data_IF_405889519693
#
_entry.id   IF_405889519693
#
_cell.length_a   1.000
_cell.length_b   1.000
_cell.length_c   1.000
_cell.angle_alpha   90.00
_cell.angle_beta   90.00
_cell.angle_gamma   90.00
#
_symmetry.space_group_name_H-M   'P 1'
#
loop_
_entity.id
_entity.type
_entity.pdbx_description
1 polymer ?
#
# COMPACT_ATOMS: atom_id res chain seq x y z
N UNK A 1 5.17 3.27 -4.44
CA UNK A 1 3.35 3.14 -3.81
C UNK A 1 3.10 3.51 -2.53
N UNK A 2 4.31 3.60 -1.48
CA UNK A 2 4.16 3.99 -0.48
C UNK A 2 3.58 5.75 -0.11
N UNK A 3 4.47 6.69 -0.84
CA UNK A 3 3.80 7.96 -1.48
C UNK A 3 2.47 8.13 -1.82
N UNK A 4 2.19 7.30 -2.26
CA UNK A 4 0.87 7.12 -2.64
C UNK A 4 -0.33 7.35 -1.70
N UNK A 5 0.04 6.28 -0.47
CA UNK A 5 -1.07 5.65 -0.19
C UNK A 5 -0.80 7.20 1.42
N UNK A 6 0.08 7.40 1.58
CA UNK A 6 0.42 8.55 2.27
C UNK A 6 -0.66 10.14 1.94
N UNK A 7 -0.64 10.40 0.64
CA UNK A 7 -1.18 11.57 0.64
C UNK A 7 -2.89 11.36 0.18
N UNK A 8 -3.32 9.84 0.17
CA UNK A 8 -4.39 9.41 -0.08
C UNK A 8 -4.65 9.90 -1.75
N UNK A 9 -3.87 9.34 -2.91
CA UNK A 9 -4.01 9.51 -4.25
C UNK A 9 -3.88 8.08 -5.17
N UNK A 10 -4.72 7.02 -4.35
CA UNK A 10 -4.24 6.01 -4.90
C UNK A 10 -5.49 5.61 -6.17
N UNK A 11 -6.47 6.33 -5.69
CA UNK A 11 -7.63 5.42 -6.63
C UNK A 11 -8.37 4.04 -6.17
N UNK A 12 -8.87 3.15 -6.86
CA UNK A 12 -8.92 2.34 -6.93
C UNK A 12 -7.38 1.22 -7.24
N UNK A 13 -7.98 -0.30 -7.01
CA UNK A 13 -6.58 -1.20 -7.38
C UNK A 13 -6.23 -0.97 -8.55
N UNK A 14 -6.72 -1.04 -9.50
CA UNK A 14 -6.33 -0.59 -10.66
C UNK A 14 -5.88 0.27 -11.52
N UNK A 15 -6.66 1.33 -10.86
CA UNK A 15 -6.14 2.87 -11.12
C UNK A 15 -4.19 3.19 -10.09
N UNK A 16 -4.50 1.92 -9.16
CA UNK A 16 -3.12 2.59 -8.27
C UNK A 16 -2.29 1.56 -8.75
N UNK A 17 -2.46 0.09 -9.53
CA UNK A 17 -1.39 -0.20 -9.98
C UNK A 17 -0.67 -0.04 -11.49
N UNK A 18 -1.62 1.14 -12.37
CA UNK A 18 -1.08 1.88 -13.64
C UNK A 18 -0.16 3.10 -12.76
N UNK A 19 -0.81 3.75 -11.79
CA UNK A 19 -0.12 4.85 -11.05
C UNK A 19 1.82 4.20 -10.45
N UNK A 20 1.69 3.44 -9.82
CA UNK A 20 2.66 2.49 -9.52
C UNK A 20 3.56 1.84 -10.88
N UNK A 21 3.17 1.99 -12.03
CA UNK A 21 3.57 1.08 -13.22
C UNK A 21 3.75 -0.42 -12.95
N UNK A 22 2.92 -1.08 -12.89
CA UNK A 22 2.77 -2.32 -12.69
C UNK A 22 1.68 -3.23 -13.20
N UNK A 23 1.36 -4.40 -13.57
CA UNK A 23 0.44 -5.07 -13.75
C UNK A 23 -0.31 -5.50 -12.64
N UNK A 24 -1.21 -5.53 -12.90
CA UNK A 24 -2.50 -5.21 -11.59
C UNK A 24 -2.24 -6.89 -10.77
N UNK A 25 -1.83 -8.44 -11.07
CA UNK A 25 -1.19 -9.29 -10.35
C UNK A 25 -0.36 -9.03 -9.57
N UNK A 26 0.78 -7.87 -9.97
CA UNK A 26 2.24 -8.02 -9.46
C UNK A 26 1.50 -6.55 -8.29
N UNK A 27 0.71 -6.23 -8.53
CA UNK A 27 0.24 -5.51 -7.73
C UNK A 27 -0.45 -5.81 -6.48
N UNK A 28 -1.06 -6.93 -6.81
CA UNK A 28 -1.74 -7.97 -5.24
C UNK A 28 -0.78 -8.65 -4.99
N UNK A 29 0.55 -8.93 -5.83
CA UNK A 29 1.68 -10.05 -4.74
C UNK A 29 2.17 -8.77 -4.17
N UNK A 30 2.78 -7.52 -4.13
CA UNK A 30 3.41 -6.78 -3.63
C UNK A 30 2.42 -6.24 -2.29
N UNK A 31 0.44 -6.10 -2.34
CA UNK A 31 0.21 -5.99 -1.34
C UNK A 31 -0.29 -7.19 -0.47
N UNK A 32 0.09 -8.40 -1.35
CA UNK A 32 0.18 -9.35 0.18
C UNK A 32 1.24 -9.70 0.57
N UNK A 33 2.42 -8.96 -0.18
CA UNK A 33 3.71 -9.24 1.15
C UNK A 33 4.04 -8.07 1.60
N UNK A 34 3.33 -7.28 1.44
CA UNK A 34 2.98 -6.15 2.91
C UNK A 34 2.18 -6.43 3.92
N UNK A 35 1.21 -7.53 3.57
CA UNK A 35 0.04 -7.78 4.47
C UNK A 35 1.14 -8.98 5.55
N UNK A 36 1.41 -9.40 4.43
CA UNK A 36 1.68 -11.03 5.26
C UNK A 36 2.96 -11.20 5.86
N UNK A 37 4.15 -10.55 5.07
CA UNK A 37 4.94 -10.85 5.61
C UNK A 37 5.95 -9.46 6.33
N UNK A 38 5.36 -8.06 6.20
CA UNK A 38 5.81 -6.61 6.50
C UNK A 38 4.59 -6.49 7.82
N UNK A 39 3.49 -7.56 7.85
CA UNK A 39 2.50 -7.23 8.96
C UNK A 39 2.10 -5.97 8.98
N UNK A 40 1.88 -5.47 7.29
CA UNK A 40 1.65 -3.88 7.02
C UNK A 40 -0.18 -3.92 7.14
N UNK A 41 -1.16 -3.06 7.56
CA UNK A 41 -2.63 -3.01 8.05
C UNK A 41 -2.80 -2.04 6.85
N UNK A 42 -3.34 -2.29 5.61
CA UNK A 42 -3.40 -1.91 4.18
C UNK A 42 -4.70 -1.55 4.33
N UNK A 43 -5.80 -0.76 4.35
CA UNK A 43 -7.41 -0.61 4.19
C UNK A 43 -7.42 -0.17 3.05
N UNK A 44 -8.62 0.06 2.38
CA UNK A 44 -9.22 0.77 1.05
C UNK A 44 -10.84 1.48 1.37
N UNK A 45 -10.39 2.85 1.27
CA UNK A 45 -11.77 3.57 1.77
C UNK A 45 -12.44 3.91 0.52
N UNK A 46 -13.69 3.55 0.61
CA UNK A 46 -14.30 2.97 -0.64
C UNK A 46 -15.22 4.45 -1.04
N UNK A 47 -15.21 5.36 -0.25
CA UNK A 47 -16.04 6.40 -0.11
C UNK A 47 -14.75 7.57 -0.96
N UNK A 48 -13.93 7.62 -0.02
CA UNK A 48 -12.61 8.59 -0.44
C UNK A 48 -12.04 7.61 -1.78
N UNK A 49 -12.02 6.59 -2.59
CA UNK A 49 -11.41 5.90 -3.20
C UNK A 49 -10.03 5.99 -3.09
N UNK A 50 -9.45 5.68 -1.74
CA UNK A 50 -8.09 5.63 -1.91
C UNK A 50 -7.77 4.53 -0.77
N UNK A 51 -6.28 3.71 -0.84
CA UNK A 51 -6.05 3.01 0.19
C UNK A 51 -5.24 4.24 1.49
N UNK A 52 -5.18 3.76 2.15
CA UNK A 52 -4.58 3.87 3.35
C UNK A 52 -3.62 3.18 4.86
N UNK A 53 -2.98 3.40 5.22
CA UNK A 53 -2.15 3.03 6.30
C UNK A 53 -3.17 2.78 7.90
N UNK A 54 -3.45 1.88 8.41
CA UNK A 54 -4.45 1.82 9.66
C UNK A 54 -4.03 2.38 10.50
N UNK A 55 -2.35 2.00 10.65
CA UNK A 55 -1.42 2.25 11.57
C UNK A 55 -0.26 2.45 11.29
N UNK A 56 0.84 1.67 11.01
CA UNK A 56 2.35 1.68 10.80
C UNK A 56 2.40 2.01 9.01
N UNK A 57 2.73 2.45 8.64
CA UNK A 57 3.55 2.42 7.11
C UNK A 57 4.81 2.30 7.26
N UNK A 58 4.90 2.04 5.81
CA UNK A 58 6.18 1.11 5.16
C UNK A 58 7.36 1.28 5.84
N UNK A 59 7.50 2.63 6.13
CA UNK A 59 8.27 2.85 6.83
C UNK A 59 9.15 2.82 8.35
N UNK A 60 7.72 2.76 8.60
CA UNK A 60 7.86 2.58 10.63
C UNK A 60 8.14 0.89 10.37
N UNK A 61 7.41 0.34 10.04
CA UNK A 61 7.52 -1.03 9.56
C UNK A 61 9.04 -2.08 9.17
N UNK A 62 9.75 -1.07 8.18
CA UNK A 62 11.07 -1.48 8.05
C UNK A 62 12.38 -0.44 8.89
N UNK A 63 12.28 0.52 9.82
CA UNK A 63 12.98 0.91 10.81
C UNK A 63 13.65 -0.13 11.65
N UNK A 64 12.73 -1.02 12.06
CA UNK A 64 12.63 -2.58 12.77
C UNK A 64 13.79 -3.40 12.56
N UNK A 65 14.12 -3.24 11.30
CA UNK A 65 14.79 -4.68 10.84
C UNK A 65 16.81 -3.57 10.56
N UNK A 66 16.30 -2.76 10.13
CA UNK A 66 17.62 -1.18 9.90
C UNK A 66 18.51 -1.25 11.44
N UNK A 67 17.52 -1.35 12.14
CA UNK A 67 18.37 -0.62 13.49
C UNK A 67 19.12 -1.85 14.37
#
# INVERSE_FOLDING_TARGET
>A
MDYLIHIRKTGTAAEFATKVGVARSTFFEYMDYMRNELNIVILYDRSAKTYYYSNKGLYDSLKQWIA
#
